data_IF_353319534703
#
_entry.id   IF_353319534703
#
_cell.length_a   1.000
_cell.length_b   1.000
_cell.length_c   1.000
_cell.angle_alpha   90.00
_cell.angle_beta   90.00
_cell.angle_gamma   90.00
#
_symmetry.space_group_name_H-M   'P 1'
#
loop_
_entity.id
_entity.type
_entity.pdbx_description
1 polymer ?
#
# COMPACT_ATOMS: atom_id res chain seq x y z
N UNK A 1 18.26 16.68 5.87
CA UNK A 1 18.90 16.61 4.70
C UNK A 1 20.21 15.88 5.25
N UNK A 2 20.68 16.61 6.02
CA UNK A 2 22.34 15.84 6.16
C UNK A 2 22.21 14.02 6.71
N UNK A 3 21.57 14.06 7.58
CA UNK A 3 21.38 12.16 7.96
C UNK A 3 21.27 11.59 6.63
N UNK A 4 20.10 12.04 5.64
CA UNK A 4 20.15 11.22 4.69
C UNK A 4 21.35 11.47 3.42
N UNK A 5 22.21 12.47 3.19
CA UNK A 5 22.73 12.47 2.48
C UNK A 5 24.04 11.66 3.33
N UNK A 6 24.61 11.28 4.23
CA UNK A 6 25.19 10.62 5.49
C UNK A 6 25.04 9.14 4.80
N UNK A 7 23.76 8.91 5.32
CA UNK A 7 22.99 7.40 4.85
C UNK A 7 23.25 7.28 2.78
N UNK A 8 23.19 7.85 2.40
CA UNK A 8 23.64 7.63 0.95
C UNK A 8 24.91 7.46 0.47
N UNK A 9 25.82 8.08 1.48
CA UNK A 9 27.06 7.95 0.98
C UNK A 9 27.47 9.41 -0.11
N UNK A 10 26.93 10.29 0.32
CA UNK A 10 26.67 11.53 -0.74
C UNK A 10 27.05 12.80 -0.30
N UNK A 11 27.45 13.66 -0.87
CA UNK A 11 27.34 15.14 -0.06
C UNK A 11 26.02 16.05 0.04
N UNK A 12 25.49 16.50 1.18
CA UNK A 12 24.62 17.30 1.04
C UNK A 12 24.23 18.39 -0.29
N UNK A 13 25.42 18.55 -0.63
CA UNK A 13 25.52 19.78 -2.04
C UNK A 13 25.16 18.67 -3.21
N UNK A 14 25.50 17.48 -3.25
CA UNK A 14 25.33 16.49 -4.29
C UNK A 14 23.67 16.32 -4.21
N UNK A 15 23.49 16.06 -3.09
CA UNK A 15 21.99 16.05 -2.93
C UNK A 15 21.01 16.81 -3.37
N UNK A 16 21.19 17.95 -3.03
CA UNK A 16 20.41 19.04 -3.22
C UNK A 16 20.31 19.84 -4.81
N UNK A 17 21.48 18.92 -5.29
CA UNK A 17 21.79 19.04 -7.09
C UNK A 17 20.47 18.34 -7.32
N UNK A 18 19.97 17.16 -7.11
CA UNK A 18 18.75 16.11 -7.24
C UNK A 18 17.98 16.46 -6.86
N UNK A 19 17.51 16.97 -5.79
CA UNK A 19 16.31 17.38 -5.11
C UNK A 19 16.29 18.95 -4.01
N UNK A 20 16.03 19.62 -5.28
CA UNK A 20 16.09 21.59 -4.63
C UNK A 20 15.87 21.32 -2.92
N UNK A 21 14.36 20.97 -2.81
CA UNK A 21 13.88 20.48 -1.65
C UNK A 21 13.73 19.40 -0.91
N UNK A 22 13.43 19.30 0.84
CA UNK A 22 12.92 17.72 1.21
C UNK A 22 11.38 17.80 0.88
N UNK A 23 10.83 18.33 0.72
CA UNK A 23 9.88 17.91 -0.03
C UNK A 23 9.54 17.18 -1.32
N UNK A 24 10.70 17.65 -2.54
CA UNK A 24 11.00 17.25 -3.86
C UNK A 24 11.37 15.87 -3.65
N UNK A 25 12.34 15.79 -2.36
CA UNK A 25 12.99 14.23 -2.11
C UNK A 25 11.84 13.36 -1.37
N UNK A 26 11.12 13.43 -0.62
CA UNK A 26 9.77 12.96 -0.50
C UNK A 26 9.17 12.35 -1.92
N UNK A 27 8.96 12.95 -2.37
CA UNK A 27 7.78 13.10 -3.43
C UNK A 27 8.40 12.21 -4.32
N UNK A 28 9.56 12.38 -4.90
CA UNK A 28 10.33 11.78 -5.54
C UNK A 28 10.23 10.32 -4.95
N UNK A 29 10.85 9.87 -3.93
CA UNK A 29 10.91 8.50 -3.10
C UNK A 29 9.15 7.90 -3.24
N UNK A 30 8.33 8.24 -2.80
CA UNK A 30 6.97 7.87 -2.58
C UNK A 30 6.71 7.77 -4.22
N UNK A 31 6.91 8.25 -5.10
CA UNK A 31 6.61 7.80 -6.94
C UNK A 31 7.51 6.60 -6.96
N UNK A 32 8.35 6.61 -6.66
CA UNK A 32 9.45 5.21 -6.88
C UNK A 32 9.26 4.30 -6.44
N UNK A 33 8.95 4.23 -4.98
CA UNK A 33 8.24 3.38 -3.98
C UNK A 33 6.79 2.50 -4.69
N UNK A 34 5.88 3.57 -4.99
CA UNK A 34 4.43 3.59 -5.41
C UNK A 34 4.92 2.71 -6.77
N UNK A 35 5.78 2.78 -7.99
CA UNK A 35 6.45 2.09 -8.79
C UNK A 35 6.54 0.97 -9.16
N UNK A 36 7.60 0.37 -8.14
CA UNK A 36 7.74 -0.71 -7.53
C UNK A 36 6.59 -1.40 -6.68
N UNK A 37 5.94 -1.09 -5.90
CA UNK A 37 4.74 -1.73 -5.06
C UNK A 37 3.70 -2.29 -6.45
N UNK A 38 3.20 -1.19 -7.18
CA UNK A 38 2.70 -1.57 -8.37
C UNK A 38 3.30 -2.69 -9.37
N UNK A 39 4.42 -2.58 -9.98
CA UNK A 39 5.08 -3.42 -10.72
C UNK A 39 4.99 -5.09 -9.71
N UNK A 40 5.31 -4.89 -8.39
CA UNK A 40 5.24 -6.38 -7.56
C UNK A 40 3.54 -7.00 -7.92
N UNK A 41 2.59 -6.02 -7.61
CA UNK A 41 0.86 -6.11 -7.28
C UNK A 41 0.49 -6.59 -9.07
N UNK A 42 1.12 -6.26 -9.87
CA UNK A 42 1.27 -6.33 -11.65
C UNK A 42 1.69 -8.44 -12.05
N UNK A 43 3.08 -7.97 -10.97
CA UNK A 43 3.80 -9.30 -11.93
C UNK A 43 3.00 -10.87 -10.97
N UNK A 44 2.09 -10.30 -9.74
CA UNK A 44 1.42 -11.36 -9.24
C UNK A 44 0.28 -12.12 -10.01
N UNK A 45 0.83 -13.68 -9.92
CA UNK A 45 -0.38 -14.15 -10.62
C UNK A 45 -1.35 -14.25 -9.81
N UNK A 46 -2.81 -13.99 -10.39
CA UNK A 46 -3.99 -13.33 -10.08
C UNK A 46 -4.73 -14.90 -9.71
N UNK A 47 -4.80 -15.72 -8.52
CA UNK A 47 -5.16 -16.99 -8.23
C UNK A 47 -6.52 -17.11 -8.59
N UNK A 48 -7.26 -18.46 -9.40
CA UNK A 48 -8.24 -18.47 -9.71
C UNK A 48 -9.58 -18.46 -8.70
N UNK A 49 -10.44 -17.53 -8.93
CA UNK A 49 -11.28 -17.41 -7.97
C UNK A 49 -11.36 -16.65 -6.73
N UNK A 50 -12.81 -15.90 -6.30
CA UNK A 50 -12.18 -14.83 -5.04
C UNK A 50 -11.74 -15.17 -3.74
N UNK A 51 -11.48 -16.31 -3.28
CA UNK A 51 -11.04 -16.30 -1.88
C UNK A 51 -10.13 -16.67 -2.10
N UNK A 52 -8.95 -17.15 -2.75
CA UNK A 52 -7.26 -17.29 -3.51
C UNK A 52 -6.93 -16.11 -3.58
N UNK A 53 -7.73 -15.12 -4.24
CA UNK A 53 -7.00 -14.02 -4.38
C UNK A 53 -7.27 -13.38 -2.85
N UNK A 54 -8.63 -12.85 -1.85
CA UNK A 54 -7.90 -12.43 -1.44
C UNK A 54 -7.15 -13.00 0.18
N UNK A 55 -6.99 -14.79 -0.15
CA UNK A 55 -5.85 -15.45 0.52
C UNK A 55 -4.71 -14.86 -0.01
N UNK A 56 -4.20 -14.76 -1.27
CA UNK A 56 -3.07 -13.86 -1.63
C UNK A 56 -2.35 -12.84 -1.18
N UNK A 57 -3.65 -12.18 -1.69
CA UNK A 57 -3.49 -10.79 -1.15
C UNK A 57 -3.05 -10.08 0.35
N UNK A 58 -3.72 -11.14 0.95
CA UNK A 58 -3.38 -10.68 2.70
C UNK A 58 -2.02 -11.58 3.55
N UNK A 59 -2.01 -12.54 2.64
CA UNK A 59 -0.62 -13.49 2.73
C UNK A 59 0.39 -12.53 2.72
N UNK A 60 0.48 -11.68 0.86
CA UNK A 60 1.68 -10.98 0.80
C UNK A 60 1.84 -9.72 1.64
N UNK A 61 0.70 -9.22 1.87
CA UNK A 61 0.48 -8.02 3.40
C UNK A 61 1.37 -8.42 4.71
N UNK A 62 1.16 -9.87 4.92
CA UNK A 62 1.81 -10.64 6.04
C UNK A 62 3.57 -10.36 5.59
N UNK A 63 3.42 -10.67 4.46
CA UNK A 63 5.15 -11.13 4.59
C UNK A 63 5.79 -10.24 4.10
N UNK A 64 4.45 -8.87 3.34
CA UNK A 64 5.83 -7.72 3.32
C UNK A 64 6.02 -6.98 4.80
N UNK A 65 4.93 -7.07 5.54
CA UNK A 65 4.96 -6.71 6.98
C UNK A 65 5.91 -7.60 7.87
N UNK A 66 6.46 -8.60 7.56
CA UNK A 66 7.60 -9.54 8.59
C UNK A 66 8.64 -9.04 8.00
N UNK A 67 9.17 -8.38 7.08
CA UNK A 67 10.57 -7.76 6.95
C UNK A 67 10.58 -6.88 7.95
N UNK A 68 12.73 -6.82 8.31
CA UNK A 68 13.34 -6.48 8.71
C UNK A 68 12.93 -4.63 9.24
N UNK A 69 12.51 -4.03 9.66
CA UNK A 69 12.31 -2.80 9.84
C UNK A 69 11.28 -2.25 8.86
N UNK A 70 10.19 -3.25 8.82
CA UNK A 70 9.03 -2.47 8.51
C UNK A 70 8.42 -1.64 9.14
N UNK A 71 7.72 -0.02 8.44
CA UNK A 71 7.11 0.93 9.57
C UNK A 71 5.76 0.88 9.31
N UNK A 72 4.97 0.30 8.45
CA UNK A 72 3.58 0.00 8.14
C UNK A 72 3.44 0.75 6.44
N UNK A 73 2.30 1.39 6.47
CA UNK A 73 1.90 1.72 5.59
C UNK A 73 2.51 3.38 5.01
N UNK A 74 3.78 3.22 4.37
CA UNK A 74 4.79 4.70 4.02
C UNK A 74 3.54 5.52 3.75
N UNK A 75 3.07 5.19 2.50
CA UNK A 75 2.03 6.13 1.40
C UNK A 75 0.58 6.65 2.87
N UNK A 76 -0.04 6.00 3.49
CA UNK A 76 -1.13 6.33 4.60
C UNK A 76 -0.37 7.60 5.61
N UNK A 77 1.31 6.83 5.64
CA UNK A 77 2.11 7.80 7.28
C UNK A 77 2.10 9.33 6.64
N UNK A 78 3.04 9.25 5.06
CA UNK A 78 3.30 10.48 5.21
C UNK A 78 2.24 11.92 4.63
N UNK A 79 1.09 10.67 4.34
CA UNK A 79 -0.23 11.89 3.93
C UNK A 79 -1.03 12.38 5.30
N UNK A 80 -0.65 11.53 6.63
CA UNK A 80 -0.96 12.02 7.55
C UNK A 80 -0.11 12.89 8.38
N UNK A 81 1.16 12.85 8.30
CA UNK A 81 2.06 13.75 8.71
C UNK A 81 2.30 14.67 7.69
N UNK A 82 1.28 15.04 6.43
CA UNK A 82 1.51 15.85 5.94
C UNK A 82 0.46 16.62 5.78
N UNK A 83 -0.54 16.39 6.62
CA UNK A 83 -2.67 16.74 6.48
C UNK A 83 -2.53 17.96 6.49
N UNK A 84 -1.49 18.84 7.58
CA UNK A 84 -1.81 20.27 7.44
C UNK A 84 -1.42 21.06 6.41
N UNK A 85 -0.37 20.18 5.36
CA UNK A 85 0.17 20.93 4.04
C UNK A 85 -0.98 20.73 2.99
N UNK A 86 -1.78 21.47 2.82
CA UNK A 86 -2.74 21.84 1.89
C UNK A 86 -1.96 21.88 0.59
N UNK A 87 -2.57 21.08 -0.61
CA UNK A 87 -1.81 20.83 -1.97
C UNK A 87 -0.31 20.31 -2.39
N UNK A 88 0.24 19.76 -0.94
CA UNK A 88 1.62 19.08 -1.07
C UNK A 88 1.44 17.69 -1.76
N UNK A 89 2.26 17.75 -3.30
CA UNK A 89 2.35 16.66 -4.14
C UNK A 89 2.21 15.02 -3.85
N UNK A 90 2.87 14.97 -2.96
CA UNK A 90 2.82 13.33 -2.08
C UNK A 90 1.28 13.13 -1.83
N UNK A 91 0.34 13.71 -1.53
CA UNK A 91 -0.71 13.39 -1.15
C UNK A 91 -1.68 13.01 -2.78
N UNK A 92 -1.77 13.56 -3.66
CA UNK A 92 -1.59 13.68 -4.85
C UNK A 92 -1.15 11.68 -5.16
N UNK A 93 0.52 11.60 -5.13
CA UNK A 93 0.90 10.40 -5.61
C UNK A 93 0.49 9.16 -4.65
N UNK A 94 -0.09 9.49 -3.27
CA UNK A 94 -0.49 8.32 -2.48
C UNK A 94 -2.05 8.27 -2.85
N UNK A 95 -2.74 9.10 -3.48
CA UNK A 95 -3.65 9.11 -3.63
C UNK A 95 -3.93 7.74 -5.23
N UNK A 96 -2.88 8.54 -6.31
CA UNK A 96 -3.41 7.41 -7.28
C UNK A 96 -2.76 6.26 -6.75
N UNK A 97 -1.68 6.27 -5.99
CA UNK A 97 -1.26 4.38 -5.30
C UNK A 97 -2.50 3.47 -4.98
N UNK A 98 -3.35 4.23 -4.65
CA UNK A 98 -4.16 3.98 -3.44
C UNK A 98 -5.51 3.32 -4.64
N UNK A 99 -5.90 4.04 -5.68
CA UNK A 99 -6.29 4.15 -6.50
C UNK A 99 -6.07 2.82 -7.72
N UNK A 100 -4.82 3.00 -7.49
CA UNK A 100 -3.98 1.62 -8.62
C UNK A 100 -4.37 0.30 -7.90
N UNK A 101 -4.25 0.33 -6.50
CA UNK A 101 -4.19 -1.31 -6.28
C UNK A 101 -5.73 -1.05 -5.83
N UNK A 102 -6.84 -0.11 -5.56
CA UNK A 102 -8.16 -0.50 -5.92
C UNK A 102 -9.15 -1.50 -6.47
N UNK A 103 -8.07 -0.44 -7.89
CA UNK A 103 -8.36 -0.86 -9.22
C UNK A 103 -7.67 -2.49 -9.68
N UNK A 104 -6.86 -2.92 -9.39
CA UNK A 104 -6.18 -4.46 -9.13
C UNK A 104 -7.23 -5.17 -8.38
N UNK A 105 -7.37 -4.85 -7.35
CA UNK A 105 -8.64 -5.53 -6.64
C UNK A 105 -9.79 -5.89 -7.58
N UNK A 106 -10.34 -4.33 -7.61
CA UNK A 106 -11.87 -4.47 -8.60
C UNK A 106 -11.49 -5.50 -10.00
N UNK A 107 -10.67 -5.31 -10.40
CA UNK A 107 -10.60 -6.53 -12.09
C UNK A 107 -10.23 -7.99 -11.33
N UNK A 108 -9.50 -7.97 -10.34
CA UNK A 108 -9.47 -9.30 -9.47
C UNK A 108 -10.93 -10.07 -9.47
N UNK A 109 -11.57 -9.34 -8.67
CA UNK A 109 -12.96 -9.59 -8.51
C UNK A 109 -14.34 -9.79 -9.16
N UNK A 110 -13.81 -8.93 -10.45
CA UNK A 110 -14.96 -9.04 -11.61
C UNK A 110 -14.26 -10.70 -12.48
N UNK A 111 -13.08 -10.90 -12.08
CA UNK A 111 -12.47 -11.88 -13.23
C UNK A 111 -13.23 -12.91 -12.35
N UNK A 112 -13.34 -12.68 -11.12
CA UNK A 112 -13.60 -14.54 -9.89
C UNK A 112 -15.35 -13.93 -10.33
N UNK A 113 -16.07 -13.04 -10.96
CA UNK A 113 -17.38 -13.00 -11.52
C UNK A 113 -18.21 -12.56 -9.57
N UNK A 114 -17.77 -11.95 -8.94
CA UNK A 114 -17.99 -11.08 -7.40
C UNK A 114 -18.98 -10.04 -8.56
N UNK A 115 -19.84 -9.85 -7.30
CA UNK A 115 -21.35 -8.37 -7.79
C UNK A 115 -20.35 -7.85 -7.58
N UNK A 116 -20.61 -6.50 -8.00
CA UNK A 116 -20.38 -5.01 -6.87
C UNK A 116 -18.71 -4.71 -6.82
N UNK A 117 -18.00 -5.97 -7.91
CA UNK A 117 -16.67 -5.73 -7.57
C UNK A 117 -15.82 -4.15 -7.10
N UNK A 118 -16.49 -2.85 -7.64
CA UNK A 118 -15.11 -1.90 -6.97
C UNK A 118 -15.73 -1.90 -5.37
N UNK A 119 -17.06 -2.01 -5.61
CA UNK A 119 -17.48 -1.90 -3.67
C UNK A 119 -16.77 -2.54 -2.97
N UNK A 120 -16.68 -3.75 -3.31
CA UNK A 120 -16.10 -5.24 -1.96
C UNK A 120 -14.60 -4.53 -2.59
N UNK A 121 -14.04 -4.74 -3.24
CA UNK A 121 -12.55 -3.94 -3.52
C UNK A 121 -12.06 -2.69 -2.42
N UNK A 122 -12.78 -1.69 -2.43
CA UNK A 122 -13.06 -0.49 -1.32
C UNK A 122 -13.15 -1.35 0.17
N UNK A 123 -14.15 -1.81 -0.03
CA UNK A 123 -14.11 -2.73 1.43
C UNK A 123 -13.01 -3.72 1.90
N UNK A 124 -12.50 -4.43 0.78
CA UNK A 124 -10.87 -5.10 0.96
C UNK A 124 -10.16 -4.02 1.62
N UNK A 125 -9.99 -2.89 0.92
CA UNK A 125 -8.96 -1.79 0.74
C UNK A 125 -9.01 -1.31 2.60
N UNK A 126 -10.19 -0.80 2.48
CA UNK A 126 -10.26 -0.53 4.16
C UNK A 126 -10.16 -1.65 5.09
N UNK A 127 -10.33 -3.03 5.02
CA UNK A 127 -9.36 -3.86 5.90
C UNK A 127 -8.04 -3.98 5.66
N UNK A 128 -7.54 -3.93 4.56
CA UNK A 128 -6.31 -3.51 4.29
C UNK A 128 -5.37 -2.80 5.12
N UNK A 129 -5.89 -1.67 5.33
CA UNK A 129 -5.37 -0.29 5.82
C UNK A 129 -5.31 -0.60 6.93
N UNK A 130 -6.07 -1.03 7.64
CA UNK A 130 -7.03 -1.46 9.20
C UNK A 130 -5.99 -2.38 9.84
N UNK A 131 -5.39 -3.23 8.66
CA UNK A 131 -4.76 -4.63 9.06
C UNK A 131 -3.47 -4.17 9.71
N UNK A 132 -2.85 -3.10 8.15
CA UNK A 132 -1.03 -2.34 8.28
C UNK A 132 -0.94 -1.88 9.50
N UNK A 133 -2.02 -0.76 10.36
CA UNK A 133 -2.07 -0.24 11.14
C UNK A 133 -1.81 -0.72 12.56
N UNK A 134 -2.75 -1.87 12.75
CA UNK A 134 -2.58 -2.74 14.08
C UNK A 134 -1.46 -3.76 13.87
N UNK A 135 -1.59 -4.41 12.90
CA UNK A 135 0.09 -5.51 12.72
C UNK A 135 1.60 -4.58 12.90
N UNK A 136 1.40 -3.04 12.83
CA UNK A 136 2.32 -2.07 13.09
C UNK A 136 2.47 -1.85 15.07
N UNK A 137 1.09 -1.46 14.95
CA UNK A 137 0.98 -1.26 16.37
C UNK A 137 1.49 -2.41 17.53
N UNK A 138 0.52 -3.90 17.30
CA UNK A 138 0.49 -4.84 17.98
C UNK A 138 2.08 -6.06 17.77
N UNK A 139 2.59 -5.56 16.25
CA UNK A 139 3.54 -6.32 16.11
C UNK A 139 2.87 -7.33 15.69
N UNK A 140 1.62 -8.21 15.39
CA UNK A 140 1.05 -9.21 15.53
C UNK A 140 0.71 -9.43 13.73
N UNK A 141 1.21 -10.31 12.71
CA UNK A 141 0.64 -10.68 11.79
C UNK A 141 -0.58 -11.48 11.23
N UNK A 142 -1.23 -11.54 13.07
CA UNK A 142 -2.75 -12.40 12.79
C UNK A 142 -3.59 -11.63 12.29
N UNK A 143 -3.69 -10.43 12.88
CA UNK A 143 -4.21 -9.46 12.00
C UNK A 143 -4.64 -9.43 10.29
N UNK A 144 -3.56 -9.52 9.93
CA UNK A 144 -4.14 -10.22 7.84
C UNK A 144 -4.75 -11.45 8.13
N UNK A 145 -4.35 -12.62 8.35
CA UNK A 145 -5.50 -13.79 8.76
C UNK A 145 -6.66 -13.41 9.54
N UNK A 146 -7.18 -12.76 10.33
CA UNK A 146 -8.26 -12.02 10.42
C UNK A 146 -8.95 -11.29 9.28
N UNK A 147 -8.22 -9.98 8.44
CA UNK A 147 -8.90 -9.59 7.70
C UNK A 147 -8.87 -10.33 6.43
N UNK A 148 -8.31 -11.31 6.12
CA UNK A 148 -8.58 -12.36 5.10
C UNK A 148 -10.13 -13.08 5.50
N UNK A 149 -10.10 -13.45 6.33
CA UNK A 149 -11.42 -14.21 7.10
C UNK A 149 -12.44 -13.27 6.88
N UNK A 150 -12.41 -12.26 6.92
CA UNK A 150 -13.59 -10.78 6.98
C UNK A 150 -13.82 -10.36 5.68
N UNK A 151 -12.70 -10.35 4.73
CA UNK A 151 -13.05 -10.24 3.45
C UNK A 151 -13.48 -11.09 2.52
N UNK A 152 -13.36 -12.29 2.61
CA UNK A 152 -14.23 -13.52 2.00
C UNK A 152 -15.21 -13.85 2.14
N UNK A 153 -15.94 -13.43 3.53
CA UNK A 153 -17.59 -13.01 3.98
C UNK A 153 -17.83 -12.30 2.63
N UNK A 154 -17.65 -10.82 3.10
CA UNK A 154 -17.75 -9.53 2.15
C UNK A 154 -17.85 -10.05 0.52
N UNK A 155 -16.59 -11.05 -0.16
CA UNK A 155 -17.05 -10.98 -1.30
C UNK A 155 -18.03 -12.79 -1.77
N UNK A 156 -18.41 -13.25 -0.36
CA UNK A 156 -19.37 -14.08 -1.04
C UNK A 156 -20.79 -13.89 -0.05
N UNK A 157 -21.18 -12.78 0.38
CA UNK A 157 -22.21 -12.50 0.15
C UNK A 157 -23.22 -12.54 -0.65
N UNK A 158 -23.14 -12.75 -1.97
CA UNK A 158 -23.97 -11.70 -3.12
C UNK A 158 -24.26 -13.90 -3.28
N UNK A 159 -24.77 -14.69 -3.02
CA UNK A 159 -25.71 -15.67 -3.12
C UNK A 159 -27.27 -15.26 -3.33
#
# INVERSE_FOLDING_TARGET
MDDIAARAGITKRALYQHFPSKDDLITAALAHSSELAITRLRGFARPAGRNALIDSFFAELAKWASKPRWSGAGFTRVVVELADLKGHPARAIARRHKALVEEWLADGLAAARVRMPRARAREVMLLMEGTMALMLIHGDPGYATAAAQAAKKLVSIDR
#
